data_IF_056772078139
#
_entry.id   IF_056772078139
#
_cell.length_a   1.000
_cell.length_b   1.000
_cell.length_c   1.000
_cell.angle_alpha   90.00
_cell.angle_beta   90.00
_cell.angle_gamma   90.00
#
_symmetry.space_group_name_H-M   'P 1'
#
loop_
_entity.id
_entity.type
_entity.pdbx_description
1 polymer ?
#
# COMPACT_ATOMS: atom_id res chain seq x y z
N UNK A 1 41.82 28.35 -27.11
CA UNK A 1 41.10 27.19 -26.48
C UNK A 1 41.17 27.40 -25.05
N UNK A 2 39.75 28.22 -24.40
CA UNK A 2 39.22 28.35 -23.17
C UNK A 2 39.36 27.30 -22.21
N UNK A 3 39.93 27.14 -21.25
CA UNK A 3 39.89 26.13 -19.90
C UNK A 3 38.38 26.13 -19.64
N UNK A 4 37.87 25.07 -19.10
CA UNK A 4 37.11 24.94 -18.72
C UNK A 4 36.27 25.54 -17.10
N UNK A 5 35.78 26.34 -17.00
CA UNK A 5 34.87 26.89 -15.87
C UNK A 5 34.29 25.86 -14.42
N UNK A 6 35.79 25.19 -13.78
CA UNK A 6 35.56 24.65 -13.37
C UNK A 6 34.64 24.63 -11.29
N UNK A 7 34.57 26.45 -11.47
CA UNK A 7 33.69 26.79 -10.39
C UNK A 7 32.33 26.61 -10.45
N UNK A 8 32.34 27.11 -11.78
CA UNK A 8 30.60 26.79 -12.53
C UNK A 8 29.69 25.40 -12.27
N UNK A 9 31.22 24.31 -12.58
CA UNK A 9 30.49 22.94 -12.58
C UNK A 9 30.56 22.81 -11.31
N UNK A 10 31.20 23.15 -9.80
CA UNK A 10 30.69 22.79 -9.10
C UNK A 10 29.61 23.61 -8.00
N UNK A 11 29.26 24.35 -8.70
CA UNK A 11 28.11 25.15 -8.32
C UNK A 11 26.64 24.26 -8.76
N UNK A 12 26.91 24.15 -9.57
CA UNK A 12 25.26 22.75 -10.31
C UNK A 12 25.78 21.49 -9.76
N UNK A 13 26.59 20.77 -9.33
CA UNK A 13 27.08 19.53 -8.66
C UNK A 13 26.84 20.13 -7.04
N UNK A 14 26.76 21.12 -6.46
CA UNK A 14 26.39 21.15 -5.07
C UNK A 14 24.86 21.36 -4.94
N UNK A 15 24.00 22.18 -6.42
CA UNK A 15 22.63 22.52 -6.23
C UNK A 15 22.16 21.47 -6.21
N UNK A 16 22.37 20.56 -7.39
CA UNK A 16 22.08 19.11 -7.65
C UNK A 16 22.11 18.07 -6.47
N UNK A 17 23.36 17.98 -5.57
CA UNK A 17 22.90 17.39 -4.55
C UNK A 17 22.19 17.64 -3.65
N UNK A 18 21.80 19.14 -3.30
CA UNK A 18 20.51 19.68 -2.15
C UNK A 18 19.11 19.41 -2.68
N UNK A 19 19.54 19.50 -3.65
CA UNK A 19 17.86 19.06 -4.68
C UNK A 19 17.54 17.28 -4.27
N UNK A 20 18.79 16.75 -4.58
CA UNK A 20 18.88 15.30 -4.10
C UNK A 20 18.90 15.31 -2.81
N UNK A 21 19.12 15.69 -1.50
CA UNK A 21 18.94 15.70 -0.63
C UNK A 21 17.64 15.86 0.22
N UNK A 22 17.08 17.32 -0.58
CA UNK A 22 15.35 17.32 -0.04
C UNK A 22 14.60 16.29 -0.77
N UNK A 23 14.60 15.36 -0.90
CA UNK A 23 13.26 14.37 -0.57
C UNK A 23 12.48 14.58 0.79
N UNK A 24 11.66 15.21 0.23
CA UNK A 24 10.34 16.22 1.00
C UNK A 24 9.32 14.59 1.02
N UNK A 25 9.37 13.85 2.34
CA UNK A 25 8.75 12.32 2.80
C UNK A 25 7.54 13.08 2.58
N UNK A 26 6.62 12.59 1.43
CA UNK A 26 5.04 13.78 1.45
C UNK A 26 4.30 12.50 1.85
N UNK A 27 4.12 12.61 3.24
CA UNK A 27 3.44 11.94 3.86
C UNK A 27 1.80 12.71 3.71
N UNK A 28 1.05 12.15 3.63
CA UNK A 28 -0.35 13.02 4.04
C UNK A 28 -0.56 12.54 5.61
N UNK A 29 -1.53 13.21 6.43
CA UNK A 29 -2.30 12.57 7.37
C UNK A 29 -3.68 12.38 7.04
N UNK A 30 -3.94 11.33 7.50
CA UNK A 30 -5.53 10.99 7.87
C UNK A 30 -6.23 11.29 9.51
N UNK A 31 -7.10 11.90 9.65
CA UNK A 31 -7.90 12.06 10.83
C UNK A 31 -9.45 12.07 10.75
N UNK A 32 -10.03 12.59 11.78
CA UNK A 32 -11.60 12.68 11.52
C UNK A 32 -11.92 13.94 10.56
N UNK A 33 -11.03 14.85 9.83
CA UNK A 33 -12.09 15.47 9.31
C UNK A 33 -11.14 15.33 7.58
N UNK A 34 -10.10 14.58 8.05
CA UNK A 34 -9.58 14.13 6.52
C UNK A 34 -9.66 12.89 6.31
N UNK A 35 -10.70 11.73 6.57
CA UNK A 35 -10.18 10.47 6.97
C UNK A 35 -10.07 9.28 6.09
N UNK A 36 -9.33 9.78 4.93
CA UNK A 36 -9.47 8.65 3.66
C UNK A 36 -8.84 9.85 2.45
N UNK A 37 -8.13 9.11 1.55
CA UNK A 37 -7.54 9.25 0.72
C UNK A 37 -7.81 8.18 -0.42
N UNK A 38 -8.34 9.05 -1.87
CA UNK A 38 -8.11 8.00 -2.77
C UNK A 38 -7.70 7.64 -3.94
N UNK A 39 -6.82 6.74 -4.69
CA UNK A 39 -6.08 6.97 -5.31
C UNK A 39 -6.67 5.45 -6.48
N UNK A 40 -6.49 6.01 -7.90
CA UNK A 40 -6.61 5.48 -9.39
C UNK A 40 -6.69 3.59 -8.54
N UNK A 41 -8.04 2.90 -9.46
CA UNK A 41 -7.93 1.52 -9.42
C UNK A 41 -6.56 0.87 -9.45
N UNK A 42 -6.12 -0.67 -8.51
CA UNK A 42 -5.03 -0.96 -8.48
C UNK A 42 -5.70 -2.51 -9.54
N UNK A 43 -4.65 -2.10 -10.53
CA UNK A 43 -4.52 -3.56 -11.75
C UNK A 43 -3.87 -4.84 -10.79
N UNK A 44 -5.18 -5.57 -9.91
CA UNK A 44 -4.73 -6.47 -9.09
C UNK A 44 -4.63 -7.74 -9.87
N UNK A 45 -3.63 -7.78 -11.20
CA UNK A 45 -3.73 -8.80 -11.68
C UNK A 45 -3.54 -10.08 -11.26
N UNK A 46 -3.39 -11.21 -11.91
CA UNK A 46 -2.13 -12.50 -11.68
C UNK A 46 -0.61 -12.01 -11.16
N UNK A 47 -0.49 -11.07 -11.61
CA UNK A 47 1.15 -10.29 -10.85
C UNK A 47 0.80 -9.26 -10.82
N UNK A 48 0.64 -9.03 -9.12
CA UNK A 48 0.62 -7.17 -9.04
C UNK A 48 1.30 -7.25 -7.31
N UNK A 49 2.11 -5.94 -7.44
CA UNK A 49 2.57 -5.57 -6.00
C UNK A 49 1.58 -3.88 -5.82
N UNK A 50 1.37 -3.60 -4.49
CA UNK A 50 1.18 -2.58 -3.72
C UNK A 50 1.77 -2.27 -2.60
N UNK A 51 2.50 -1.61 -2.75
CA UNK A 51 3.28 -1.03 -1.34
C UNK A 51 2.50 0.38 -0.69
N UNK A 52 2.94 0.52 1.02
CA UNK A 52 2.54 1.26 1.24
C UNK A 52 3.02 1.51 2.99
N UNK A 53 3.22 2.56 3.17
CA UNK A 53 4.26 3.04 4.69
C UNK A 53 3.17 3.47 5.40
N UNK A 54 3.38 3.12 6.52
CA UNK A 54 2.08 3.58 7.77
C UNK A 54 2.75 4.25 8.78
N UNK A 55 2.68 5.30 9.54
CA UNK A 55 2.51 5.71 11.56
C UNK A 55 1.55 5.51 12.00
N UNK A 56 1.05 5.15 13.29
CA UNK A 56 0.22 4.91 14.31
C UNK A 56 0.24 5.01 15.75
N UNK A 57 -0.30 5.55 16.19
CA UNK A 57 -0.61 5.15 17.81
C UNK A 57 -2.13 4.33 18.36
N UNK A 58 -2.90 4.40 17.28
CA UNK A 58 -3.95 3.50 17.08
C UNK A 58 -4.02 2.05 16.44
N UNK A 59 -4.23 1.09 17.84
CA UNK A 59 -4.27 -0.16 17.20
C UNK A 59 -5.20 -0.85 16.84
N UNK A 60 -6.33 -0.31 15.98
CA UNK A 60 -6.95 -0.46 15.12
C UNK A 60 -7.69 0.14 13.81
N UNK A 61 -7.67 -0.40 13.01
CA UNK A 61 -7.60 0.87 11.64
C UNK A 61 -7.87 0.20 10.50
N UNK A 62 -8.58 0.90 9.76
CA UNK A 62 -8.43 0.59 8.11
C UNK A 62 -7.33 1.11 7.86
N UNK A 63 -6.36 0.16 6.75
CA UNK A 63 -5.10 0.81 5.95
C UNK A 63 -5.50 1.10 4.42
N UNK A 64 -6.40 0.28 3.88
CA UNK A 64 -6.58 0.19 2.37
C UNK A 64 -8.08 -0.66 2.29
N UNK A 65 -8.75 -0.11 1.39
CA UNK A 65 -9.61 -1.33 1.21
C UNK A 65 -9.96 -0.70 -0.81
N UNK A 66 -10.12 -1.66 -1.48
CA UNK A 66 -10.79 -1.52 -2.94
C UNK A 66 -11.49 -2.95 -3.21
N UNK A 67 -12.25 -2.48 -3.77
CA UNK A 67 -13.68 -3.84 -4.28
C UNK A 67 -13.81 -4.31 -5.86
N UNK A 68 -14.45 -5.16 -6.33
CA UNK A 68 -14.98 -5.46 -7.79
C UNK A 68 -16.26 -4.66 -7.94
N UNK A 69 -16.31 -3.42 -7.32
CA UNK A 69 -17.80 -2.85 -7.00
C UNK A 69 -18.97 -3.15 -6.85
N UNK A 70 -18.95 -3.35 -5.77
CA UNK A 70 -19.26 -4.15 -4.80
C UNK A 70 -20.49 -5.70 -5.09
N UNK A 71 -19.60 -6.49 -5.66
CA UNK A 71 -19.91 -7.97 -6.02
C UNK A 71 -19.35 -9.19 -5.14
N UNK A 72 -18.05 -9.34 -5.01
CA UNK A 72 -17.33 -10.29 -4.42
C UNK A 72 -16.32 -10.29 -3.89
N UNK A 73 -15.26 -9.56 -5.00
CA UNK A 73 -13.44 -9.79 -4.91
C UNK A 73 -13.44 -8.27 -4.12
N UNK A 74 -12.47 -8.48 -3.05
CA UNK A 74 -12.01 -7.30 -2.18
C UNK A 74 -10.50 -7.37 -1.76
N UNK A 75 -10.21 -6.57 -1.37
CA UNK A 75 -8.74 -6.58 -0.34
C UNK A 75 -9.30 -5.37 0.64
N UNK A 76 -8.70 -6.08 1.74
CA UNK A 76 -9.15 -5.55 3.07
C UNK A 76 -7.89 -5.37 3.84
N UNK A 77 -7.17 -4.31 4.31
CA UNK A 77 -6.06 -4.17 5.00
C UNK A 77 -6.21 -3.51 6.16
N UNK A 78 -6.22 -3.82 7.37
CA UNK A 78 -6.55 -3.36 8.89
C UNK A 78 -5.39 -3.60 9.14
N UNK A 79 -5.44 -2.14 10.59
CA UNK A 79 -4.69 -3.22 12.36
C UNK A 79 -6.09 -3.98 13.00
N UNK A 80 -5.87 -4.63 13.11
CA UNK A 80 -6.53 -5.43 14.51
C UNK A 80 -5.76 -5.89 15.73
N UNK A 81 -5.74 -5.00 17.00
CA UNK A 81 -4.95 -5.10 18.11
C UNK A 81 -3.12 -5.02 17.92
N UNK A 82 -2.95 -3.99 16.84
CA UNK A 82 -1.63 -4.01 16.94
C UNK A 82 -0.92 -4.93 15.57
N UNK A 83 -1.85 -5.15 15.20
CA UNK A 83 -1.27 -6.07 14.41
C UNK A 83 -1.73 -5.84 12.55
N UNK A 84 -1.16 -6.76 11.57
CA UNK A 84 -1.50 -5.98 10.41
C UNK A 84 -2.48 -7.45 10.05
N UNK A 85 -3.66 -7.44 9.45
CA UNK A 85 -4.36 -7.84 8.66
C UNK A 85 -4.85 -7.57 7.49
N UNK A 86 -4.68 -8.65 6.46
CA UNK A 86 -4.96 -8.88 5.04
C UNK A 86 -6.43 -9.66 5.02
N UNK A 87 -7.44 -9.03 4.59
CA UNK A 87 -8.82 -9.88 4.35
C UNK A 87 -9.11 -9.81 3.01
N UNK A 88 -8.96 -10.89 2.03
CA UNK A 88 -9.30 -10.32 0.66
C UNK A 88 -10.46 -11.39 0.21
N UNK A 89 -10.82 -11.19 -0.70
CA UNK A 89 -11.52 -12.46 -1.38
C UNK A 89 -11.46 -12.51 -3.45
N UNK A 90 -10.86 -13.35 -4.14
CA UNK A 90 -10.44 -13.62 -5.25
C UNK A 90 -11.53 -14.63 -6.22
N UNK A 91 -12.80 -14.77 -5.77
CA UNK A 91 -13.57 -15.70 -6.68
C UNK A 91 -14.01 -17.19 -5.29
N UNK A 92 -12.84 -17.14 -4.81
CA UNK A 92 -12.14 -18.40 -3.40
C UNK A 92 -13.24 -18.50 -2.82
N UNK A 93 -13.71 -16.86 -1.95
CA UNK A 93 -14.28 -17.15 -0.42
C UNK A 93 -12.69 -16.66 0.15
N UNK A 94 -13.32 -15.49 1.07
CA UNK A 94 -12.90 -15.01 2.02
C UNK A 94 -11.74 -15.94 2.65
N UNK A 95 -10.63 -15.12 2.24
CA UNK A 95 -8.92 -15.46 3.23
C UNK A 95 -8.29 -14.22 4.20
N UNK A 96 -7.86 -14.93 5.06
CA UNK A 96 -7.19 -14.05 5.72
C UNK A 96 -5.49 -14.47 6.44
N UNK A 97 -4.84 -13.19 6.12
CA UNK A 97 -3.29 -13.40 6.50
C UNK A 97 -2.75 -12.40 7.57
N UNK A 98 -2.29 -12.77 8.85
CA UNK A 98 -2.04 -11.86 9.70
C UNK A 98 -0.35 -11.82 10.17
N UNK A 99 0.32 -10.34 10.25
CA UNK A 99 1.59 -10.54 10.09
C UNK A 99 1.87 -9.28 11.23
N UNK A 100 3.51 -9.54 11.82
CA UNK A 100 3.55 -8.95 12.97
C UNK A 100 3.15 -8.03 14.42
N UNK A 101 3.20 -7.68 14.93
CA UNK A 101 2.56 -6.76 16.22
C UNK A 101 3.33 -5.82 16.41
N UNK A 102 2.26 -4.90 17.31
CA UNK A 102 3.29 -3.69 17.86
C UNK A 102 3.21 -2.63 16.75
N UNK A 103 2.44 -3.04 15.85
CA UNK A 103 2.70 -2.01 14.84
C UNK A 103 2.38 -0.45 14.99
N UNK A 104 1.90 0.32 15.99
CA UNK A 104 1.37 1.11 16.21
C UNK A 104 1.98 2.29 17.18
N UNK A 105 3.48 1.56 17.09
CA UNK A 105 4.57 1.97 17.77
C UNK A 105 4.72 3.61 17.97
N UNK A 106 4.05 4.28 17.35
CA UNK A 106 4.49 5.49 16.39
C UNK A 106 5.48 5.87 15.52
N UNK A 107 6.01 4.63 15.21
CA UNK A 107 7.36 4.59 13.54
C UNK A 107 6.95 4.15 12.50
N UNK A 108 7.62 4.86 11.22
CA UNK A 108 7.01 4.05 9.97
C UNK A 108 7.30 2.87 9.86
N UNK A 109 6.11 1.60 9.82
CA UNK A 109 6.18 0.54 9.10
C UNK A 109 6.17 0.39 7.63
N UNK A 110 6.92 -0.56 6.54
CA UNK A 110 6.68 -0.40 5.34
C UNK A 110 5.86 -1.85 5.31
N UNK A 111 5.21 -1.72 4.02
CA UNK A 111 3.67 -2.89 4.05
C UNK A 111 3.51 -3.16 2.78
N UNK A 112 4.00 -4.28 2.29
CA UNK A 112 3.37 -4.96 0.82
C UNK A 112 2.34 -6.00 0.98
N UNK A 113 1.35 -5.94 -0.60
CA UNK A 113 0.81 -6.84 -0.53
C UNK A 113 1.35 -7.46 -1.63
N UNK A 114 1.25 -8.14 -2.07
CA UNK A 114 1.66 -8.84 -3.63
C UNK A 114 0.76 -10.36 -3.88
N UNK A 115 0.85 -10.28 -5.21
CA UNK A 115 0.16 -11.36 -5.84
C UNK A 115 1.52 -11.69 -6.85
N UNK A 116 0.83 -13.02 -6.72
CA UNK A 116 2.28 -14.35 -7.33
C UNK A 116 0.78 -15.44 -8.18
N UNK A 117 0.38 -15.58 -9.12
CA UNK A 117 -0.39 -16.33 -9.94
C UNK A 117 -1.84 -16.41 -7.83
N UNK A 118 -1.88 -17.67 -7.68
CA UNK A 118 -2.42 -17.93 -7.01
C UNK A 118 -2.68 -17.73 -5.44
N UNK A 119 -0.88 -17.22 -5.37
CA UNK A 119 -0.30 -16.87 -4.23
C UNK A 119 -0.86 -15.41 -3.41
N UNK A 120 -1.11 -15.19 -2.71
CA UNK A 120 -0.97 -13.72 -1.89
C UNK A 120 -0.37 -13.73 -0.62
N UNK A 121 0.42 -12.80 -0.66
CA UNK A 121 1.57 -12.45 0.12
C UNK A 121 1.19 -10.98 1.11
N UNK A 122 1.47 -11.31 2.55
CA UNK A 122 1.23 -9.95 3.13
C UNK A 122 2.60 -9.89 3.63
N UNK A 123 3.96 -8.46 3.93
CA UNK A 123 4.94 -8.27 4.51
C UNK A 123 4.75 -6.98 5.20
N UNK A 124 5.29 -6.75 6.26
CA UNK A 124 5.70 -5.71 7.35
C UNK A 124 6.88 -5.80 7.80
N UNK A 125 7.81 -4.92 7.27
CA UNK A 125 9.33 -4.43 7.59
C UNK A 125 9.95 -5.60 7.46
N UNK A 126 9.71 -6.34 6.26
CA UNK A 126 10.99 -7.40 5.50
C UNK A 126 10.23 -9.49 6.41
N UNK A 127 8.90 -8.94 7.28
CA UNK A 127 8.58 -10.73 7.63
C UNK A 127 7.46 -10.71 7.02
N UNK A 128 6.90 -12.15 6.36
CA UNK A 128 5.93 -11.76 5.10
C UNK A 128 5.77 -13.20 5.56
N UNK A 129 3.97 -13.32 5.65
CA UNK A 129 3.08 -14.43 5.37
C UNK A 129 2.24 -14.48 4.34
N UNK A 130 2.24 -15.98 3.56
CA UNK A 130 1.20 -15.89 2.17
C UNK A 130 -0.23 -16.97 2.51
N UNK A 131 -0.62 -17.08 1.52
CA UNK A 131 -1.58 -18.16 1.71
C UNK A 131 -2.06 -18.31 0.22
N UNK A 132 -2.37 -19.49 -0.51
CA UNK A 132 -2.44 -20.01 -1.38
C UNK A 132 -3.93 -20.12 -1.81
N UNK A 133 -4.54 -19.09 -2.69
CA UNK A 133 -6.14 -19.22 -2.90
C UNK A 133 -6.60 -20.13 -3.76
N UNK A 134 -7.62 -20.52 -3.17
CA UNK A 134 -8.18 -22.07 -3.68
C UNK A 134 -9.69 -21.29 -4.81
N UNK A 135 -9.39 -22.14 -5.63
CA UNK A 135 -10.60 -21.65 -6.62
C UNK A 135 -10.25 -22.86 -8.17
N UNK A 136 -11.12 -22.40 -9.21
CA UNK A 136 -11.02 -21.73 -10.63
C UNK A 136 -10.86 -20.94 -11.08
N UNK A 137 -11.44 -19.83 -10.51
CA UNK A 137 -10.95 -18.24 -11.04
C UNK A 137 -10.18 -17.78 -9.73
N UNK A 138 -9.28 -16.75 -10.40
CA UNK A 138 -8.22 -15.57 -9.38
C UNK A 138 -8.23 -14.66 -9.63
N UNK A 139 -8.95 -14.33 -10.53
CA UNK A 139 -8.82 -12.87 -11.29
C UNK A 139 -9.47 -11.53 -10.62
N UNK A 140 -9.14 -10.60 -10.10
CA UNK A 140 -9.84 -9.75 -9.03
C UNK A 140 -10.83 -9.20 -9.75
N UNK A 141 -12.27 -9.19 -9.98
CA UNK A 141 -13.16 -8.66 -10.65
C UNK A 141 -12.71 -8.33 -12.21
N UNK A 142 -13.57 -7.33 -12.75
CA UNK A 142 -13.01 -6.81 -14.40
C UNK A 142 -12.41 -5.48 -13.99
N UNK A 143 -11.25 -5.14 -14.56
CA UNK A 143 -10.58 -3.69 -13.93
C UNK A 143 -11.75 -2.05 -14.61
N UNK A 144 -12.74 -2.88 -15.39
CA UNK A 144 -13.51 -1.58 -16.08
C UNK A 144 -14.73 -1.24 -14.85
N UNK A 145 -15.13 -2.24 -14.09
CA UNK A 145 -16.14 -2.12 -12.67
C UNK A 145 -15.48 -2.28 -11.64
N UNK A 146 -13.87 -2.26 -11.18
CA UNK A 146 -13.43 -2.64 -10.27
C UNK A 146 -13.58 -0.95 -9.44
N UNK A 147 -13.78 -1.06 -7.90
CA UNK A 147 -13.18 0.61 -7.13
C UNK A 147 -11.88 1.13 -7.63
N UNK A 148 -12.42 2.33 -7.45
CA UNK A 148 -10.52 2.90 -6.94
C UNK A 148 -10.03 2.46 -5.36
N UNK A 149 -9.24 2.60 -5.05
CA UNK A 149 -8.14 2.39 -4.15
C UNK A 149 -7.89 3.30 -2.84
N UNK A 150 -9.08 3.18 -1.32
CA UNK A 150 -8.94 3.49 -0.90
C UNK A 150 -8.39 3.61 0.52
N UNK A 151 -7.30 4.55 0.89
CA UNK A 151 -5.88 4.81 2.14
C UNK A 151 -7.15 4.99 3.95
N UNK A 152 -6.62 4.99 4.54
CA UNK A 152 -7.41 5.07 5.65
C UNK A 152 -8.92 5.37 6.11
N UNK A 153 -9.81 4.71 5.38
CA UNK A 153 -11.00 4.79 5.64
C UNK A 153 -11.95 4.94 4.26
N UNK A 154 -13.28 4.86 3.97
CA UNK A 154 -13.91 4.47 3.05
C UNK A 154 -15.26 5.77 2.85
N UNK A 155 -15.02 6.62 1.89
CA UNK A 155 -16.30 7.07 2.18
C UNK A 155 -17.88 6.88 2.47
N UNK A 156 -18.72 7.56 3.00
CA UNK A 156 -19.92 7.48 3.23
C UNK A 156 -20.75 7.53 2.18
N UNK A 157 -21.61 6.53 1.84
CA UNK A 157 -22.34 6.40 0.83
C UNK A 157 -23.83 7.13 0.59
#
# INVERSE_FOLDING_TARGET
>A
MSSPDFGVTMYYLLFCLISLSLQSNFAFVLDKQNPYSQFRKWYAGLNGTLELEFKTDEPNGLLLYTDDGGTYDFFELKLVNSALRLRYNLGGGAQIITVGNNLNDGHWHKVQVARRDEHTSLSVDGVTQSKTSRGKEFAFGKFITNSDVFIGGIPAS
#
